data_IF_298928841336
#
_entry.id   IF_298928841336
#
_cell.length_a   1.000
_cell.length_b   1.000
_cell.length_c   1.000
_cell.angle_alpha   90.00
_cell.angle_beta   90.00
_cell.angle_gamma   90.00
#
_symmetry.space_group_name_H-M   'P 1'
#
loop_
_entity.id
_entity.type
_entity.pdbx_description
1 polymer ?
#
# COMPACT_ATOMS: atom_id res chain seq x y z
N UNK A 1 -2.41 52.81 -12.26
CA UNK A 1 -1.98 51.79 -11.35
C UNK A 1 -2.72 50.78 -11.41
N UNK A 2 -2.84 49.83 -11.43
CA UNK A 2 -3.56 48.79 -11.98
C UNK A 2 -2.79 47.45 -11.20
N UNK A 3 -1.80 47.54 -10.00
CA UNK A 3 -1.19 47.13 -9.45
C UNK A 3 -1.71 47.06 -7.59
N UNK A 4 -1.47 45.34 -7.39
CA UNK A 4 -1.97 44.71 -6.05
C UNK A 4 -3.53 44.54 -5.84
N UNK A 5 -3.44 43.86 -6.88
CA UNK A 5 -4.42 42.28 -7.09
C UNK A 5 -3.48 40.80 -7.23
N UNK A 6 -2.23 41.33 -6.60
CA UNK A 6 -1.25 40.33 -6.89
C UNK A 6 -0.24 39.48 -6.35
N UNK A 7 -0.59 40.18 -5.12
CA UNK A 7 0.38 39.47 -3.28
C UNK A 7 -0.62 37.86 -3.02
N UNK A 8 -0.97 37.07 -4.15
CA UNK A 8 -1.21 35.84 -3.94
C UNK A 8 0.05 35.60 -3.13
N UNK A 9 -0.42 35.35 -1.58
CA UNK A 9 0.90 35.27 -0.76
C UNK A 9 1.63 33.70 -1.54
N UNK A 10 3.32 34.02 -1.98
CA UNK A 10 4.16 33.05 -2.56
C UNK A 10 4.04 31.45 -1.18
N UNK A 11 3.97 32.00 -0.39
CA UNK A 11 3.69 30.80 0.68
C UNK A 11 2.37 30.22 0.03
N UNK A 12 0.84 30.90 -0.19
CA UNK A 12 0.02 29.85 -0.38
C UNK A 12 0.51 29.14 -1.56
N UNK A 13 0.86 29.90 -2.70
CA UNK A 13 1.17 29.24 -3.56
C UNK A 13 1.97 27.92 -3.54
N UNK A 14 3.14 27.93 -2.79
CA UNK A 14 3.58 27.04 -2.67
C UNK A 14 3.18 25.61 -1.75
N UNK A 15 1.79 26.01 -0.47
CA UNK A 15 1.48 25.17 -0.34
C UNK A 15 0.32 24.22 -0.97
N UNK A 16 -0.19 25.15 -1.88
CA UNK A 16 -1.15 24.63 -3.17
C UNK A 16 -0.14 23.47 -3.92
N UNK A 17 0.79 24.03 -4.02
CA UNK A 17 1.69 23.27 -5.03
C UNK A 17 2.10 22.03 -4.52
N UNK A 18 2.82 22.05 -3.11
CA UNK A 18 2.70 20.57 -2.36
C UNK A 18 1.64 19.80 -2.26
N UNK A 19 0.11 20.52 -1.75
CA UNK A 19 -0.81 19.42 -1.62
C UNK A 19 -1.22 19.38 -2.92
N UNK A 20 -1.44 20.18 -4.30
CA UNK A 20 -1.39 19.26 -5.79
C UNK A 20 -0.75 17.65 -6.15
N UNK A 21 0.67 18.13 -5.47
CA UNK A 21 1.67 17.31 -5.55
C UNK A 21 1.09 15.80 -4.65
N UNK A 22 1.36 15.74 -3.65
CA UNK A 22 0.70 15.35 -2.77
C UNK A 22 -0.66 14.14 -2.97
N UNK A 23 -1.48 15.14 -3.77
CA UNK A 23 -2.78 14.57 -4.36
C UNK A 23 -2.59 13.67 -5.18
N UNK A 24 -1.68 14.00 -6.16
CA UNK A 24 -1.46 13.28 -7.24
C UNK A 24 -1.08 11.64 -7.08
N UNK A 25 0.42 12.28 -6.01
CA UNK A 25 1.00 10.65 -5.32
C UNK A 25 0.10 9.99 -4.61
N UNK A 26 -0.75 10.65 -3.89
CA UNK A 26 -1.44 9.27 -3.24
C UNK A 26 -2.49 8.65 -3.72
N UNK A 27 -3.37 9.57 -4.99
CA UNK A 27 -3.94 9.17 -5.65
C UNK A 27 -3.60 8.09 -6.93
N UNK A 28 -2.55 7.90 -7.66
CA UNK A 28 -1.60 7.23 -8.63
C UNK A 28 -0.66 6.71 -8.26
N UNK A 29 0.41 7.09 -6.91
CA UNK A 29 1.12 6.04 -6.68
C UNK A 29 1.16 5.33 -5.62
N UNK A 30 0.33 5.78 -4.40
CA UNK A 30 -0.34 5.11 -3.41
C UNK A 30 -1.01 4.03 -3.91
N UNK A 31 -1.60 3.67 -4.44
CA UNK A 31 -2.85 2.39 -4.52
C UNK A 31 -1.67 1.10 -5.32
N UNK A 32 -0.72 1.25 -6.11
CA UNK A 32 -0.12 0.51 -6.31
C UNK A 32 1.29 -0.03 -4.82
N UNK A 33 1.28 0.51 -4.25
CA UNK A 33 1.97 0.62 -2.51
C UNK A 33 0.91 -0.17 -1.57
N UNK A 34 -0.15 0.00 -1.77
CA UNK A 34 -0.57 -0.30 -0.90
C UNK A 34 -1.57 -1.65 -1.05
N UNK A 35 -1.77 -1.98 -2.33
CA UNK A 35 -2.30 -3.41 -2.96
C UNK A 35 -0.63 -4.20 -2.56
N UNK A 36 0.29 -4.26 -2.63
CA UNK A 36 1.47 -4.72 -1.98
C UNK A 36 1.90 -4.86 -0.58
N UNK A 37 1.08 -3.72 -0.02
CA UNK A 37 1.19 -3.98 1.46
C UNK A 37 0.11 -4.74 1.77
N UNK A 38 -0.99 -4.68 1.91
CA UNK A 38 -2.39 -5.37 1.75
C UNK A 38 -1.94 -6.78 1.51
N UNK A 39 -1.30 -7.21 0.36
CA UNK A 39 -1.19 -8.82 0.19
C UNK A 39 0.23 -9.14 0.93
N UNK A 40 0.86 -8.57 1.39
CA UNK A 40 1.73 -8.75 2.61
C UNK A 40 1.35 -9.12 4.01
N UNK A 41 0.40 -8.27 4.41
CA UNK A 41 -0.52 -7.84 5.57
C UNK A 41 -1.09 -9.52 5.67
N UNK A 42 -1.69 -9.80 4.60
CA UNK A 42 -3.06 -10.72 4.45
C UNK A 42 -2.18 -11.93 4.83
N UNK A 43 -1.25 -11.80 4.28
CA UNK A 43 0.03 -12.78 4.35
C UNK A 43 0.21 -13.63 5.78
N UNK A 44 1.08 -12.53 6.46
CA UNK A 44 1.16 -12.22 7.87
C UNK A 44 0.41 -12.52 8.63
N UNK A 45 -0.81 -12.58 8.64
CA UNK A 45 -2.50 -12.90 9.25
C UNK A 45 -2.76 -13.98 8.68
N UNK A 46 -2.70 -14.80 7.90
CA UNK A 46 -3.45 -15.83 7.15
C UNK A 46 -2.79 -16.92 7.98
N UNK A 47 -3.70 -18.01 8.21
CA UNK A 47 -3.68 -19.59 8.45
C UNK A 47 -3.73 -20.76 7.97
N UNK A 48 -3.20 -21.78 8.18
CA UNK A 48 -3.19 -22.94 7.37
C UNK A 48 -2.69 -22.60 6.12
N UNK A 49 -1.66 -22.47 6.31
CA UNK A 49 -1.02 -22.46 4.98
C UNK A 49 -0.06 -23.77 4.56
N UNK A 50 -0.48 -23.91 3.46
CA UNK A 50 0.07 -25.56 2.58
C UNK A 50 0.85 -24.58 1.73
N UNK A 51 2.37 -25.17 1.77
CA UNK A 51 3.42 -24.57 0.86
C UNK A 51 3.91 -25.98 -0.19
N UNK A 52 3.93 -25.57 -1.41
CA UNK A 52 4.51 -26.46 -2.65
C UNK A 52 5.25 -25.20 -3.53
N UNK A 53 6.51 -25.60 -2.69
CA UNK A 53 7.84 -25.07 -3.13
C UNK A 53 7.78 -23.51 -3.36
N UNK A 54 7.67 -22.17 -3.90
CA UNK A 54 8.05 -21.58 -3.74
C UNK A 54 7.02 -20.50 -3.04
N UNK A 55 5.76 -21.23 -3.51
CA UNK A 55 4.31 -20.82 -3.06
C UNK A 55 3.79 -21.38 -2.20
N UNK A 56 2.83 -20.39 -1.29
CA UNK A 56 2.20 -21.40 -0.18
C UNK A 56 0.63 -20.60 -0.38
N UNK A 57 -0.25 -21.45 -0.54
CA UNK A 57 -1.99 -21.36 -0.35
C UNK A 57 -1.98 -21.10 1.12
N UNK A 58 -2.50 -19.96 1.53
CA UNK A 58 -2.74 -19.72 2.68
C UNK A 58 -4.34 -19.42 2.96
N UNK A 59 -5.05 -19.95 4.21
CA UNK A 59 -6.55 -18.90 4.24
C UNK A 59 -6.15 -17.93 5.52
N UNK A 60 -6.51 -17.01 5.34
CA UNK A 60 -7.32 -15.53 6.09
C UNK A 60 -8.95 -15.38 6.34
N UNK A 61 -9.70 -14.65 7.40
CA UNK A 61 -10.40 -14.76 7.43
C UNK A 61 -10.70 -13.14 7.35
N UNK A 62 -12.01 -12.44 6.75
CA UNK A 62 -12.29 -11.63 6.67
C UNK A 62 -12.93 -10.65 7.60
N UNK A 63 -13.45 -9.57 7.49
CA UNK A 63 -14.17 -8.80 9.06
C UNK A 63 -15.49 -9.50 8.99
N UNK A 64 -16.06 -10.20 7.79
CA UNK A 64 -17.35 -11.07 7.88
C UNK A 64 -17.34 -12.71 8.45
N UNK A 65 -15.67 -12.95 8.92
CA UNK A 65 -15.52 -14.40 9.28
C UNK A 65 -15.91 -15.56 8.38
N UNK A 66 -15.57 -14.89 6.98
CA UNK A 66 -15.38 -15.67 5.50
C UNK A 66 -13.77 -16.41 5.21
N UNK A 67 -13.79 -17.54 5.02
CA UNK A 67 -12.54 -18.06 4.99
C UNK A 67 -12.06 -17.44 3.32
N UNK A 68 -11.10 -17.16 3.20
CA UNK A 68 -10.49 -16.43 1.87
C UNK A 68 -9.26 -17.10 1.09
N UNK A 69 -8.54 -17.55 0.64
CA UNK A 69 -7.54 -18.56 -0.16
C UNK A 69 -6.88 -17.59 -0.68
N UNK A 70 -5.77 -16.85 -0.47
CA UNK A 70 -4.51 -16.42 -0.51
C UNK A 70 -3.22 -17.06 -0.99
N UNK A 71 -2.59 -16.69 -2.39
CA UNK A 71 -1.46 -17.31 -2.37
C UNK A 71 -0.35 -16.23 -1.95
N UNK A 72 0.57 -16.82 -1.02
CA UNK A 72 1.68 -16.11 -0.27
C UNK A 72 2.97 -16.83 -1.15
N UNK A 73 4.35 -15.73 -0.95
CA UNK A 73 5.48 -16.28 -1.27
C UNK A 73 5.89 -17.41 0.20
N UNK A 74 6.85 -18.15 -0.10
CA UNK A 74 7.25 -18.51 0.79
C UNK A 74 8.29 -18.38 1.78
N UNK A 75 7.75 -17.72 2.83
CA UNK A 75 9.03 -17.05 3.44
C UNK A 75 9.93 -17.80 4.58
N UNK A 76 9.93 -19.46 4.18
CA UNK A 76 10.87 -20.37 5.16
C UNK A 76 12.37 -20.59 4.11
N UNK A 77 11.94 -20.31 2.63
CA UNK A 77 12.99 -20.39 1.79
C UNK A 77 13.60 -19.16 2.17
N UNK A 78 13.29 -18.37 2.86
CA UNK A 78 14.23 -16.53 2.47
C UNK A 78 14.55 -16.57 3.98
N UNK A 79 13.95 -17.47 4.58
CA UNK A 79 14.38 -17.01 6.93
C UNK A 79 15.44 -18.37 7.04
N UNK A 80 15.83 -19.77 5.75
CA UNK A 80 16.81 -20.95 6.33
C UNK A 80 18.23 -20.34 5.66
N UNK A 81 18.39 -19.07 5.72
CA UNK A 81 19.58 -18.60 5.50
C UNK A 81 20.22 -18.18 7.12
N UNK A 82 19.97 -19.43 8.15
CA UNK A 82 20.75 -19.10 9.21
C UNK A 82 22.60 -19.56 8.65
#
# INVERSE_FOLDING_TARGET
>A
MKEATGELNMTVVTVVAIAAVAAFFYAFVWPSIQNSIENNTRCASAQNCQCDGDSCECTYYDDENKPQTITCPNNDTTGSKS
#
